data_IF_750354456775
#
_entry.id   IF_750354456775
#
_cell.length_a   1.000
_cell.length_b   1.000
_cell.length_c   1.000
_cell.angle_alpha   90.00
_cell.angle_beta   90.00
_cell.angle_gamma   90.00
#
_symmetry.space_group_name_H-M   'P 1'
#
loop_
_entity.id
_entity.type
_entity.pdbx_description
1 polymer ?
#
# COMPACT_ATOMS: atom_id res chain seq x y z
N UNK A 1 -9.81 18.48 -4.21
CA UNK A 1 -9.12 18.80 -2.74
C UNK A 1 -8.87 17.21 -2.11
N UNK A 2 -10.11 16.93 -2.19
CA UNK A 2 -9.85 15.71 -1.19
C UNK A 2 -9.22 14.22 -2.34
N UNK A 3 -9.86 14.12 -3.38
CA UNK A 3 -9.54 13.65 -4.44
C UNK A 3 -7.75 13.42 -4.56
N UNK A 4 -7.30 14.58 -5.09
CA UNK A 4 -6.03 15.02 -4.91
C UNK A 4 -4.94 14.79 -4.06
N UNK A 5 -5.43 14.80 -3.02
CA UNK A 5 -4.80 14.37 -1.65
C UNK A 5 -5.00 12.97 -1.65
N UNK A 6 -5.87 12.14 -1.37
CA UNK A 6 -5.51 10.75 -1.68
C UNK A 6 -4.83 10.54 -2.72
N UNK A 7 -4.44 10.64 -3.77
CA UNK A 7 -3.84 10.76 -5.50
C UNK A 7 -2.51 10.92 -4.53
N UNK A 8 -1.95 11.94 -4.01
CA UNK A 8 -0.91 12.25 -3.37
C UNK A 8 -0.29 11.21 -2.13
N UNK A 9 -1.26 11.07 -1.51
CA UNK A 9 -1.09 10.86 -0.20
C UNK A 9 -0.83 9.00 -0.17
N UNK A 10 -1.91 8.66 -1.64
CA UNK A 10 -2.13 6.97 -0.95
C UNK A 10 -3.40 6.13 -0.58
N UNK A 11 -3.71 7.46 0.25
CA UNK A 11 -4.66 7.37 1.76
C UNK A 11 -5.59 7.38 0.33
N UNK A 12 -6.63 6.01 0.99
CA UNK A 12 -8.23 6.25 -0.06
C UNK A 12 -9.47 7.40 0.88
N UNK A 13 -9.82 8.31 -0.34
CA UNK A 13 -10.54 9.02 0.23
C UNK A 13 -11.85 9.36 0.91
N UNK A 14 -12.26 7.61 1.25
CA UNK A 14 -13.24 7.27 1.80
C UNK A 14 -12.71 7.58 3.51
N UNK A 15 -11.62 7.38 3.64
CA UNK A 15 -10.77 7.78 5.45
C UNK A 15 -10.47 9.07 5.51
N UNK A 16 -10.24 10.21 4.56
CA UNK A 16 -10.31 11.40 4.39
C UNK A 16 -11.37 12.20 4.81
N UNK A 17 -11.13 13.11 5.77
CA UNK A 17 -11.67 14.09 5.93
C UNK A 17 -10.90 15.71 5.93
N UNK A 18 -11.76 16.49 5.30
CA UNK A 18 -11.08 17.57 4.89
C UNK A 18 -11.70 18.43 5.79
N UNK A 19 -11.14 19.41 6.84
CA UNK A 19 -11.52 20.33 7.58
C UNK A 19 -11.45 21.79 7.56
N UNK A 20 -11.81 23.01 7.75
CA UNK A 20 -12.31 23.94 7.91
C UNK A 20 -12.59 24.65 8.72
N UNK A 21 -11.53 25.52 9.18
CA UNK A 21 -11.66 26.07 10.71
C UNK A 21 -11.94 25.24 12.14
N UNK A 22 -10.92 23.50 11.43
CA UNK A 22 -11.14 22.58 12.91
C UNK A 22 -12.68 21.93 12.75
N UNK A 23 -13.75 22.12 11.53
CA UNK A 23 -15.09 21.84 11.13
C UNK A 23 -14.82 21.16 10.27
N UNK A 24 -15.21 19.77 10.58
CA UNK A 24 -15.51 18.78 8.89
C UNK A 24 -16.17 19.05 7.88
N UNK A 25 -15.62 19.47 6.79
CA UNK A 25 -16.64 19.91 5.50
C UNK A 25 -17.20 18.60 4.38
N UNK A 26 -18.19 19.06 4.21
CA UNK A 26 -19.36 17.76 3.45
C UNK A 26 -18.24 17.86 1.82
N UNK A 27 -18.12 16.54 1.21
CA UNK A 27 -17.30 16.67 0.30
C UNK A 27 -18.37 17.18 -1.74
N UNK A 28 -19.80 17.47 -0.80
CA UNK A 28 -20.79 18.56 -1.79
C UNK A 28 -20.40 19.78 -1.46
N UNK A 29 -19.66 20.33 -1.05
CA UNK A 29 -19.43 21.69 -1.00
C UNK A 29 -18.69 22.44 -1.95
N UNK A 30 -18.58 23.31 -2.24
CA UNK A 30 -17.47 24.04 -3.34
C UNK A 30 -16.44 25.12 -2.42
N UNK A 31 -15.51 24.93 -2.54
CA UNK A 31 -14.55 25.78 -2.16
C UNK A 31 -14.88 26.92 -1.33
N UNK A 32 -15.23 27.98 -2.53
CA UNK A 32 -15.92 28.96 -2.28
C UNK A 32 -17.45 29.60 -1.49
N UNK A 33 -17.76 28.50 -1.50
CA UNK A 33 -19.07 28.03 -0.15
C UNK A 33 -19.02 27.41 1.08
N UNK A 34 -17.55 27.10 1.53
CA UNK A 34 -17.04 26.76 2.32
C UNK A 34 -16.33 28.03 3.28
N UNK A 35 -15.38 28.36 2.41
CA UNK A 35 -14.97 29.64 2.84
C UNK A 35 -15.34 30.76 2.97
N UNK A 36 -16.28 31.06 2.01
CA UNK A 36 -17.19 32.20 1.52
C UNK A 36 -16.83 33.37 1.64
N UNK A 37 -17.17 34.74 1.92
CA UNK A 37 -16.21 36.14 2.14
C UNK A 37 -15.40 36.39 2.57
N UNK A 38 -14.84 35.29 3.61
CA UNK A 38 -13.75 35.41 4.66
C UNK A 38 -12.55 34.72 4.08
N UNK A 39 -12.36 34.37 2.86
CA UNK A 39 -11.28 33.70 2.18
C UNK A 39 -10.23 35.50 2.07
N UNK A 40 -9.33 35.41 3.19
CA UNK A 40 -8.39 35.82 3.39
C UNK A 40 -7.00 35.38 2.20
N UNK A 41 -6.13 36.12 2.13
CA UNK A 41 -5.15 35.81 0.79
C UNK A 41 -4.20 34.28 1.18
N UNK A 42 -4.47 33.69 2.21
CA UNK A 42 -4.06 32.29 2.27
C UNK A 42 -5.36 31.56 3.08
N UNK A 43 -5.53 30.64 2.74
CA UNK A 43 -6.49 29.62 3.04
C UNK A 43 -5.89 28.25 3.50
N UNK A 44 -6.31 27.86 4.67
CA UNK A 44 -5.79 26.41 5.58
C UNK A 44 -6.49 25.67 5.57
N UNK A 45 -6.20 24.16 5.19
CA UNK A 45 -7.34 23.15 5.08
C UNK A 45 -6.57 21.94 6.11
N UNK A 46 -7.28 21.61 6.93
CA UNK A 46 -6.50 20.24 7.81
C UNK A 46 -7.16 19.47 7.26
N UNK A 47 -6.42 18.02 7.33
CA UNK A 47 -6.41 16.51 6.86
C UNK A 47 -7.19 15.82 8.22
N UNK A 48 -7.79 15.21 8.04
CA UNK A 48 -7.73 14.36 9.57
C UNK A 48 -8.21 12.85 8.96
N UNK A 49 -7.31 11.92 9.21
CA UNK A 49 -7.61 10.77 8.26
C UNK A 49 -8.02 9.71 9.80
N UNK A 50 -9.04 8.64 9.25
CA UNK A 50 -10.02 7.96 9.66
C UNK A 50 -9.05 7.28 9.94
N UNK A 51 -8.60 6.02 10.82
CA UNK A 51 -8.29 4.40 10.69
C UNK A 51 -7.27 3.99 10.10
N UNK A 52 -5.87 3.81 10.63
CA UNK A 52 -4.77 2.38 10.35
C UNK A 52 -4.02 3.14 9.24
N UNK A 53 -4.15 3.92 8.58
CA UNK A 53 -3.68 4.30 6.89
C UNK A 53 -2.54 5.10 7.56
N UNK A 54 -1.47 4.32 7.80
CA UNK A 54 -0.19 4.96 8.03
C UNK A 54 -0.07 5.92 6.52
N UNK A 55 0.35 6.89 6.01
CA UNK A 55 0.92 7.29 5.01
C UNK A 55 2.20 7.16 4.52
N UNK A 56 2.49 5.89 3.07
CA UNK A 56 3.14 5.69 2.70
C UNK A 56 3.80 6.36 1.90
N UNK A 57 4.48 7.53 1.71
CA UNK A 57 5.08 8.70 1.02
C UNK A 57 5.93 7.71 -0.25
N UNK A 58 5.23 7.46 -1.15
CA UNK A 58 5.92 7.25 -2.73
C UNK A 58 5.37 7.77 -3.53
N UNK A 59 5.26 8.44 -4.55
CA UNK A 59 4.76 9.46 -6.21
C UNK A 59 5.26 8.33 -6.75
N UNK A 60 3.95 7.62 -7.37
CA UNK A 60 3.74 7.31 -8.55
C UNK A 60 2.93 6.41 -9.68
N UNK A 61 1.78 7.75 -10.33
CA UNK A 61 0.79 7.14 -11.30
C UNK A 61 0.05 6.30 -11.26
N UNK A 62 -1.87 6.43 -11.32
CA UNK A 62 -2.78 6.00 -11.48
C UNK A 62 -2.82 4.58 -12.60
N UNK A 63 -4.08 4.23 -12.25
CA UNK A 63 -5.38 4.18 -11.66
C UNK A 63 -5.91 2.80 -11.73
N UNK A 64 -5.99 1.51 -10.82
CA UNK A 64 -7.32 0.92 -11.09
C UNK A 64 -8.65 0.90 -9.53
N UNK A 65 -9.84 1.02 -10.07
CA UNK A 65 -10.71 1.22 -9.01
C UNK A 65 -11.25 -0.39 -8.91
N UNK A 66 -12.19 -0.74 -7.94
CA UNK A 66 -13.23 -1.46 -7.39
C UNK A 66 -13.27 -1.58 -5.59
N UNK A 67 -14.66 -2.00 -5.31
CA UNK A 67 -15.09 -1.28 -3.94
C UNK A 67 -14.46 -2.63 -3.27
N UNK A 68 -14.75 -2.35 -2.14
CA UNK A 68 -15.04 -2.97 -0.36
C UNK A 68 -15.75 -3.71 0.01
N UNK A 69 -14.95 -4.94 0.67
CA UNK A 69 -15.81 -5.93 1.58
C UNK A 69 -16.50 -7.16 1.30
N UNK A 70 -15.51 -8.06 1.87
CA UNK A 70 -15.72 -9.42 3.14
C UNK A 70 -14.62 -9.44 4.07
N UNK A 71 -14.73 -10.00 5.63
CA UNK A 71 -14.21 -10.41 6.61
C UNK A 71 -13.29 -11.64 6.14
N UNK A 72 -12.02 -11.66 6.75
CA UNK A 72 -11.09 -12.82 6.46
C UNK A 72 -12.22 -13.96 6.80
N UNK A 73 -12.07 -15.06 6.68
CA UNK A 73 -12.18 -16.00 7.06
C UNK A 73 -11.52 -17.27 6.87
N UNK A 74 -10.99 -17.35 7.99
CA UNK A 74 -9.79 -18.64 7.92
C UNK A 74 -9.94 -19.64 7.12
N UNK A 75 -9.61 -19.71 6.02
CA UNK A 75 -9.92 -21.21 4.99
C UNK A 75 -9.20 -20.66 3.65
N UNK A 76 -7.33 -21.15 3.82
CA UNK A 76 -7.05 -21.28 3.08
C UNK A 76 -5.71 -21.45 3.23
N UNK A 77 -4.75 -22.48 4.01
CA UNK A 77 -3.41 -22.25 4.52
C UNK A 77 -2.83 -23.43 2.91
N UNK A 78 -2.64 -22.79 1.75
CA UNK A 78 -2.24 -23.20 0.90
C UNK A 78 -0.72 -23.54 0.87
N UNK A 79 -0.05 -24.56 1.56
CA UNK A 79 0.82 -25.51 1.75
C UNK A 79 0.98 -27.33 1.75
N UNK A 80 0.91 -27.55 0.28
CA UNK A 80 1.44 -28.81 -0.07
C UNK A 80 1.09 -29.14 -1.26
N UNK A 81 2.10 -29.08 -2.52
CA UNK A 81 3.14 -30.59 -2.93
C UNK A 81 1.85 -31.20 -3.26
N UNK A 82 1.59 -31.11 -5.01
CA UNK A 82 2.94 -32.55 -5.39
C UNK A 82 2.13 -32.59 -7.23
N UNK A 83 3.25 -32.58 -7.44
CA UNK A 83 3.55 -33.00 -8.73
C UNK A 83 2.85 -32.93 -10.44
N UNK A 84 3.39 -33.05 -11.33
CA UNK A 84 3.09 -33.73 -12.91
C UNK A 84 2.08 -32.83 -13.82
N UNK A 85 1.93 -32.16 -14.89
CA UNK A 85 2.18 -32.64 -16.25
C UNK A 85 0.61 -31.93 -17.06
N UNK A 86 1.09 -31.74 -18.16
CA UNK A 86 0.29 -31.73 -18.79
C UNK A 86 -0.71 -30.08 -19.31
N UNK A 87 0.05 -28.87 -19.75
CA UNK A 87 -1.02 -28.22 -20.73
C UNK A 87 -2.61 -27.69 -20.65
N UNK A 88 -2.23 -26.09 -21.59
CA UNK A 88 -3.42 -25.94 -22.09
C UNK A 88 -4.10 -25.13 -20.98
N UNK A 89 -4.17 -23.85 -20.95
CA UNK A 89 -5.11 -23.19 -20.64
C UNK A 89 -5.28 -21.17 -20.13
N UNK A 90 -4.69 -20.61 -21.43
CA UNK A 90 -4.90 -19.17 -21.20
C UNK A 90 -6.14 -18.56 -20.58
N UNK A 91 -5.95 -17.56 -19.58
CA UNK A 91 -6.50 -16.50 -19.17
C UNK A 91 -6.06 -16.16 -17.89
N UNK A 92 -5.29 -14.67 -18.50
CA UNK A 92 -6.22 -13.35 -18.54
C UNK A 92 -6.11 -12.82 -16.92
N UNK A 93 -5.09 -12.35 -16.53
CA UNK A 93 -4.53 -11.67 -15.88
C UNK A 93 -3.55 -10.50 -16.21
N UNK A 94 -3.81 -8.97 -15.97
CA UNK A 94 -2.77 -7.90 -16.67
C UNK A 94 -1.34 -8.64 -15.91
N UNK A 95 -0.68 -8.24 -17.56
CA UNK A 95 0.58 -8.30 -16.93
C UNK A 95 1.15 -7.32 -16.18
N UNK A 96 1.60 -7.39 -14.34
CA UNK A 96 2.15 -6.81 -14.01
C UNK A 96 3.20 -5.39 -14.28
N UNK A 97 2.46 -4.23 -14.98
CA UNK A 97 3.17 -3.31 -15.48
C UNK A 97 4.30 -3.32 -14.26
N UNK A 98 5.60 -3.74 -14.26
CA UNK A 98 6.40 -3.76 -13.00
C UNK A 98 7.62 -4.69 -13.20
N UNK A 99 8.95 -4.76 -12.93
CA UNK A 99 9.75 -5.83 -13.17
C UNK A 99 9.45 -7.04 -12.50
N UNK A 100 9.60 -8.32 -12.89
CA UNK A 100 8.95 -9.44 -12.56
C UNK A 100 9.25 -9.71 -10.91
N UNK A 101 8.27 -10.79 -10.54
CA UNK A 101 9.02 -10.76 -9.00
C UNK A 101 10.21 -11.42 -8.62
N UNK A 102 11.16 -12.21 -9.59
CA UNK A 102 12.26 -12.27 -9.77
C UNK A 102 13.53 -11.16 -9.91
N UNK A 103 12.98 -10.15 -10.57
CA UNK A 103 13.84 -8.99 -10.62
C UNK A 103 13.82 -7.86 -9.54
N UNK A 104 12.58 -7.91 -8.71
CA UNK A 104 12.63 -7.38 -7.25
C UNK A 104 13.07 -8.09 -6.20
N UNK A 105 13.36 -9.03 -5.94
CA UNK A 105 14.13 -10.34 -5.44
C UNK A 105 15.60 -9.77 -5.34
N UNK A 106 16.29 -9.49 -6.40
CA UNK A 106 17.09 -9.32 -6.77
C UNK A 106 17.77 -8.00 -6.86
N UNK A 107 16.89 -7.01 -6.10
CA UNK A 107 17.09 -6.19 -5.82
C UNK A 107 18.03 -5.61 -3.89
N UNK A 108 18.85 -4.97 -3.94
CA UNK A 108 19.58 -4.51 -2.42
C UNK A 108 17.97 -4.21 -1.85
N UNK A 109 17.03 -3.31 -2.09
CA UNK A 109 15.77 -2.54 -1.23
C UNK A 109 14.88 -3.78 -0.59
N UNK A 110 14.69 -4.56 -1.44
CA UNK A 110 13.90 -5.74 -1.07
C UNK A 110 14.51 -6.48 0.13
N UNK A 111 15.75 -6.75 0.30
CA UNK A 111 16.55 -7.12 1.38
C UNK A 111 16.63 -6.34 2.17
N UNK A 112 16.76 -5.02 2.11
CA UNK A 112 17.06 -4.50 3.46
C UNK A 112 15.12 -4.37 4.32
N UNK A 113 13.96 -4.17 3.42
CA UNK A 113 13.19 -4.28 3.69
C UNK A 113 12.54 -5.54 4.22
N UNK A 114 12.48 -6.66 4.10
CA UNK A 114 12.56 -7.92 4.64
C UNK A 114 13.16 -7.73 5.83
N UNK A 115 14.67 -7.18 5.97
CA UNK A 115 15.20 -7.21 7.17
C UNK A 115 14.45 -6.24 8.10
N UNK A 116 14.17 -5.29 7.81
CA UNK A 116 13.40 -4.37 8.62
C UNK A 116 12.46 -4.71 9.24
N UNK A 117 11.24 -5.46 8.10
CA UNK A 117 9.61 -5.85 8.70
C UNK A 117 10.48 -7.33 9.63
N UNK A 118 11.03 -7.90 9.01
CA UNK A 118 11.57 -9.28 10.48
C UNK A 118 11.61 -8.32 12.04
N UNK A 119 12.93 -7.72 11.70
CA UNK A 119 13.52 -6.79 12.73
C UNK A 119 11.95 -6.45 13.65
N UNK A 120 11.64 -5.85 13.11
CA UNK A 120 10.23 -5.17 13.88
C UNK A 120 9.48 -5.73 14.49
N UNK A 121 9.14 -6.92 13.88
CA UNK A 121 8.75 -8.23 14.44
C UNK A 121 8.96 -8.66 15.54
N UNK A 122 9.95 -9.26 15.35
CA UNK A 122 10.97 -10.31 16.34
C UNK A 122 11.73 -9.62 17.35
N UNK A 123 11.69 -8.58 17.00
CA UNK A 123 12.85 -7.49 17.97
C UNK A 123 13.96 -7.80 18.52
N UNK A 124 14.58 -8.82 17.94
CA UNK A 124 15.52 -9.26 17.77
C UNK A 124 16.73 -9.14 16.93
N UNK A 125 18.37 -8.51 16.90
CA UNK A 125 18.64 -8.46 15.76
C UNK A 125 19.79 -9.64 15.36
N UNK A 126 20.28 -10.56 16.13
CA UNK A 126 21.08 -11.96 15.55
C UNK A 126 19.88 -12.39 15.17
N UNK A 127 18.76 -13.14 15.59
CA UNK A 127 17.36 -13.33 15.04
C UNK A 127 17.25 -12.94 13.54
N UNK A 128 17.26 -11.82 13.53
CA UNK A 128 16.70 -11.05 12.58
C UNK A 128 17.58 -11.45 11.10
N UNK A 129 18.92 -10.98 11.38
CA UNK A 129 19.90 -10.99 10.32
C UNK A 129 19.89 -13.00 10.25
N UNK A 130 20.19 -13.48 11.11
CA UNK A 130 19.99 -14.94 10.72
C UNK A 130 18.90 -15.09 10.19
N UNK A 131 17.69 -15.04 10.38
CA UNK A 131 16.27 -15.66 8.91
C UNK A 131 16.57 -14.76 7.79
N UNK A 132 16.78 -13.79 7.55
CA UNK A 132 16.95 -13.03 6.19
C UNK A 132 18.46 -13.83 5.63
N UNK A 133 18.89 -13.86 6.20
CA UNK A 133 20.54 -14.71 5.49
C UNK A 133 20.21 -16.14 4.85
N UNK A 134 19.65 -16.77 5.74
CA UNK A 134 18.81 -18.11 5.15
C UNK A 134 18.09 -17.84 4.07
N UNK A 135 17.19 -17.14 3.84
CA UNK A 135 16.19 -16.47 2.66
C UNK A 135 17.44 -16.40 1.45
N UNK A 136 18.43 -15.64 1.92
CA UNK A 136 19.08 -14.71 0.82
C UNK A 136 19.60 -16.06 -0.22
N UNK A 137 20.44 -17.15 1.17
CA UNK A 137 21.59 -17.70 0.70
C UNK A 137 20.62 -18.94 -0.26
N UNK A 138 19.19 -19.11 0.23
CA UNK A 138 18.78 -20.26 -0.85
C UNK A 138 18.31 -19.79 -1.90
N UNK A 139 17.79 -18.38 -2.09
CA UNK A 139 17.50 -17.70 -3.02
C UNK A 139 18.52 -18.02 -4.00
N UNK A 140 19.78 -17.52 -3.31
CA UNK A 140 20.91 -17.10 -4.39
C UNK A 140 21.75 -18.69 -5.10
N UNK A 141 21.13 -19.63 -4.14
CA UNK A 141 21.62 -21.21 -4.86
C UNK A 141 20.63 -21.75 -5.72
N UNK A 142 19.17 -21.68 -5.32
CA UNK A 142 18.05 -21.61 -6.84
C UNK A 142 18.06 -20.81 -7.88
N UNK A 143 19.02 -19.88 -8.03
CA UNK A 143 19.22 -18.46 -9.12
C UNK A 143 20.28 -19.27 -10.63
#
# INVERSE_FOLDING_TARGET
>A
LKSQYAAATSIPAAKIKILYKKKPVTDSKLVSEVVGADAGPDVEFGVMVMGGAAAVTTPSESPAASPAAAAPSESDKGLAGVDAAANTGAAGGAAAVGPSGKEVVATDEFWADLNNFVLQRIKDEHEGERLVGVFKKAWESDR
#
